data_IF_643523647438
#
_entry.id   IF_643523647438
#
_cell.length_a   1.000
_cell.length_b   1.000
_cell.length_c   1.000
_cell.angle_alpha   90.00
_cell.angle_beta   90.00
_cell.angle_gamma   90.00
#
_symmetry.space_group_name_H-M   'P 1'
#
loop_
_entity.id
_entity.type
_entity.pdbx_description
1 polymer ?
#
# COMPACT_ATOMS: atom_id res chain seq x y z
N UNK A 1 -8.49 33.91 13.26
CA UNK A 1 -8.08 33.38 12.12
C UNK A 1 -7.76 31.97 11.65
N UNK A 2 -9.34 31.98 11.05
CA UNK A 2 -9.77 29.99 11.98
C UNK A 2 -10.42 29.48 9.83
N UNK A 3 -10.13 30.32 8.78
CA UNK A 3 -10.63 30.21 7.58
C UNK A 3 -9.69 29.34 6.77
N UNK A 4 -8.11 29.10 6.94
CA UNK A 4 -7.46 28.87 5.76
C UNK A 4 -7.13 27.63 6.32
N UNK A 5 -7.31 26.45 7.12
CA UNK A 5 -6.92 25.20 7.03
C UNK A 5 -8.23 24.08 6.63
N UNK A 6 -9.09 25.07 6.38
CA UNK A 6 -10.03 24.07 5.61
C UNK A 6 -10.23 23.57 4.53
N UNK A 7 -9.25 24.25 3.25
CA UNK A 7 -9.27 24.48 2.41
C UNK A 7 -8.04 22.92 1.53
N UNK A 8 -7.42 22.42 2.77
CA UNK A 8 -6.60 21.74 2.25
C UNK A 8 -7.03 19.79 2.57
N UNK A 9 -8.04 20.01 3.13
CA UNK A 9 -8.78 18.62 3.24
C UNK A 9 -9.70 18.15 2.54
N UNK A 10 -10.31 19.34 1.88
CA UNK A 10 -11.29 18.74 0.70
C UNK A 10 -10.89 18.54 -0.80
N UNK A 11 -9.41 18.79 -0.95
CA UNK A 11 -8.62 18.30 -2.39
C UNK A 11 -8.56 16.91 -2.56
N UNK A 12 -8.14 16.17 -0.93
CA UNK A 12 -7.83 15.00 -1.14
C UNK A 12 -9.19 14.13 -1.16
N UNK A 13 -10.13 14.48 -0.80
CA UNK A 13 -11.74 13.66 -0.93
C UNK A 13 -11.96 13.82 -2.22
N UNK A 14 -12.09 14.51 -3.03
CA UNK A 14 -12.52 14.78 -4.35
C UNK A 14 -11.80 13.64 -5.38
N UNK A 15 -11.42 13.24 -4.81
CA UNK A 15 -10.32 12.23 -6.19
C UNK A 15 -10.99 10.45 -6.01
N UNK A 16 -12.51 10.40 -4.91
CA UNK A 16 -12.25 9.10 -4.89
C UNK A 16 -13.62 9.08 -5.56
N UNK A 17 -14.65 9.80 -5.58
CA UNK A 17 -16.10 9.96 -5.89
C UNK A 17 -16.63 10.31 -7.77
N UNK A 18 -15.96 9.28 -8.66
CA UNK A 18 -16.59 8.86 -9.52
C UNK A 18 -15.50 8.20 -10.25
N UNK A 19 -15.51 6.78 -10.18
CA UNK A 19 -16.65 6.22 -10.99
C UNK A 19 -17.07 4.57 -11.04
N UNK A 20 -18.23 4.89 -10.17
CA UNK A 20 -19.27 3.65 -9.96
C UNK A 20 -20.64 3.90 -9.41
N UNK A 21 -20.91 4.19 -10.66
CA UNK A 21 -22.40 3.84 -11.28
C UNK A 21 -22.64 3.67 -12.74
N UNK A 22 -23.24 3.09 -13.18
CA UNK A 22 -24.77 3.15 -14.41
C UNK A 22 -23.78 3.29 -15.74
N UNK A 23 -24.01 1.84 -16.58
CA UNK A 23 -24.85 1.60 -17.64
C UNK A 23 -24.24 0.87 -18.15
N UNK A 24 -25.33 -0.44 -17.86
CA UNK A 24 -25.18 -1.34 -18.77
C UNK A 24 -25.03 -1.41 -20.06
N UNK A 25 -24.63 -1.81 -21.32
CA UNK A 25 -25.31 -2.84 -22.24
C UNK A 25 -25.75 -4.64 -22.39
N UNK A 26 -26.35 -5.15 -22.06
CA UNK A 26 -26.81 -6.14 -23.17
C UNK A 26 -26.24 -6.20 -24.63
N UNK A 27 -26.21 -7.35 -25.00
CA UNK A 27 -25.94 -7.49 -26.48
C UNK A 27 -24.78 -7.51 -27.15
N UNK A 28 -24.39 -8.81 -27.80
CA UNK A 28 -22.90 -8.95 -28.09
C UNK A 28 -23.05 -8.66 -29.78
N UNK A 29 -21.75 -8.31 -30.19
CA UNK A 29 -21.12 -8.82 -31.32
C UNK A 29 -19.90 -9.47 -31.05
N UNK A 30 -19.28 -10.48 -31.47
CA UNK A 30 -18.21 -11.40 -31.88
C UNK A 30 -17.49 -9.94 -33.16
N UNK A 31 -16.38 -9.91 -32.50
CA UNK A 31 -15.12 -9.02 -33.47
C UNK A 31 -14.70 -8.04 -32.25
N UNK A 32 -13.53 -8.01 -31.42
CA UNK A 32 -12.46 -7.78 -30.59
C UNK A 32 -11.19 -8.38 -30.25
N UNK A 33 -10.75 -9.44 -31.07
CA UNK A 33 -9.82 -10.13 -29.48
C UNK A 33 -8.88 -9.37 -30.20
N UNK A 34 -8.27 -8.27 -30.16
CA UNK A 34 -6.98 -7.43 -30.72
C UNK A 34 -6.66 -6.15 -29.68
N UNK A 35 -7.48 -5.92 -28.69
CA UNK A 35 -7.11 -4.77 -27.42
C UNK A 35 -6.09 -5.66 -26.15
N UNK A 36 -6.24 -6.31 -25.97
CA UNK A 36 -5.17 -7.51 -24.74
C UNK A 36 -3.76 -6.42 -24.86
N UNK A 37 -3.18 -7.04 -25.95
CA UNK A 37 -2.08 -6.86 -26.00
C UNK A 37 -1.41 -4.93 -25.68
N UNK A 38 -1.64 -4.29 -25.80
CA UNK A 38 -1.48 -2.63 -25.37
C UNK A 38 -1.57 -2.52 -24.11
N UNK A 39 -2.92 -3.22 -23.21
CA UNK A 39 -2.87 -3.08 -21.79
C UNK A 39 -2.16 -3.66 -21.08
N UNK A 40 -0.95 -4.21 -21.55
CA UNK A 40 -0.36 -5.15 -20.67
C UNK A 40 0.80 -4.12 -20.29
N UNK A 41 1.34 -3.12 -21.13
CA UNK A 41 2.54 -2.42 -20.76
C UNK A 41 1.76 -1.27 -19.51
N UNK A 42 0.28 -0.89 -19.66
CA UNK A 42 0.04 -0.37 -18.52
C UNK A 42 -0.20 -1.04 -17.41
N UNK A 43 -0.34 -1.82 -17.02
CA UNK A 43 -0.75 -2.48 -16.04
C UNK A 43 0.58 -3.16 -15.66
N UNK A 44 1.26 -3.36 -16.35
CA UNK A 44 2.63 -3.78 -15.40
C UNK A 44 3.13 -2.26 -15.07
N UNK A 45 3.04 -1.35 -15.79
CA UNK A 45 3.47 0.01 -15.24
C UNK A 45 2.60 0.66 -13.68
N UNK A 46 1.87 0.41 -13.46
CA UNK A 46 1.02 0.13 -12.67
C UNK A 46 1.40 -0.91 -11.49
N UNK A 47 1.48 -1.92 -11.89
CA UNK A 47 2.23 -3.02 -10.50
C UNK A 47 3.33 -2.31 -10.63
N UNK A 48 4.68 -1.83 -11.25
CA UNK A 48 5.62 -1.27 -10.99
C UNK A 48 5.37 0.43 -9.99
N UNK A 49 4.49 0.91 -10.18
CA UNK A 49 4.59 2.24 -9.74
C UNK A 49 3.84 2.02 -8.18
N UNK A 50 3.06 0.98 -8.04
CA UNK A 50 2.38 0.21 -6.58
C UNK A 50 3.21 -0.79 -5.75
N UNK A 51 4.19 -1.14 -6.29
CA UNK A 51 5.45 -2.00 -5.42
C UNK A 51 6.50 -0.84 -4.93
N UNK A 52 6.53 0.24 -5.91
CA UNK A 52 7.71 1.24 -5.56
C UNK A 52 7.23 1.94 -4.49
N UNK A 53 5.93 2.10 -4.61
CA UNK A 53 5.34 3.17 -3.74
C UNK A 53 4.92 2.47 -2.30
N UNK A 54 5.01 1.02 -2.03
CA UNK A 54 5.19 0.50 -0.89
C UNK A 54 6.33 0.10 -0.77
N UNK A 55 6.98 -0.25 -1.16
CA UNK A 55 8.91 -0.14 -0.73
C UNK A 55 9.21 1.25 0.20
N UNK A 56 8.72 2.44 -0.62
CA UNK A 56 9.11 4.03 -0.03
C UNK A 56 8.23 3.68 1.39
N UNK A 57 7.14 3.63 1.65
CA UNK A 57 6.17 3.82 2.35
C UNK A 57 6.70 3.08 3.57
N UNK A 58 7.41 1.67 2.63
CA UNK A 58 7.87 0.87 4.38
C UNK A 58 9.37 1.98 4.46
N UNK A 59 9.94 2.11 4.11
CA UNK A 59 11.45 2.26 4.52
C UNK A 59 11.18 3.72 5.18
N UNK A 60 9.91 4.97 4.88
CA UNK A 60 9.62 5.96 5.80
C UNK A 60 8.53 5.85 7.01
N UNK A 61 8.68 4.40 7.47
CA UNK A 61 8.04 4.09 8.77
C UNK A 61 8.46 4.83 9.67
N UNK A 62 9.85 4.83 10.06
CA UNK A 62 10.68 5.41 11.32
C UNK A 62 10.42 6.83 11.15
N UNK A 63 11.24 7.20 9.76
CA UNK A 63 11.27 8.91 9.55
C UNK A 63 10.31 9.50 9.64
N UNK A 64 8.83 8.97 9.36
CA UNK A 64 7.31 9.05 10.15
C UNK A 64 6.96 9.05 11.00
N UNK A 65 7.41 8.17 11.84
CA UNK A 65 6.98 8.22 13.25
C UNK A 65 7.72 9.54 13.78
N UNK A 66 8.91 9.37 13.63
CA UNK A 66 9.68 10.63 14.43
C UNK A 66 9.45 11.70 14.18
N UNK A 67 9.09 12.20 12.99
CA UNK A 67 8.44 13.41 12.43
C UNK A 67 7.00 13.53 13.40
N UNK A 68 6.27 12.48 13.13
CA UNK A 68 4.95 12.40 14.09
C UNK A 68 5.39 13.13 15.25
N UNK A 69 5.94 12.09 16.02
CA UNK A 69 6.18 12.38 17.58
C UNK A 69 6.84 13.71 17.62
N UNK A 70 7.39 14.79 16.95
CA UNK A 70 7.93 15.39 17.19
C UNK A 70 7.04 16.74 17.17
N UNK A 71 6.28 16.58 16.01
CA UNK A 71 4.99 17.59 16.02
C UNK A 71 4.27 17.75 16.99
N UNK A 72 3.69 16.35 17.61
CA UNK A 72 2.35 16.01 18.80
C UNK A 72 3.25 16.80 19.82
N UNK A 73 2.21 17.43 20.07
CA UNK A 73 2.54 18.56 22.10
C UNK A 73 2.76 17.70 23.00
N UNK A 74 4.45 17.66 23.57
CA UNK A 74 4.94 16.92 24.59
C UNK A 74 4.08 16.36 25.51
N UNK A 75 2.68 17.43 26.01
CA UNK A 75 2.15 16.63 27.29
C UNK A 75 1.04 15.73 26.68
N UNK A 76 0.82 15.48 25.19
CA UNK A 76 0.25 14.21 24.51
C UNK A 76 0.85 13.27 23.88
N UNK A 77 2.17 12.92 24.16
CA UNK A 77 3.00 12.35 23.40
C UNK A 77 2.77 10.64 24.09
N UNK A 78 2.10 9.87 22.89
CA UNK A 78 3.06 8.23 23.44
C UNK A 78 4.50 7.62 23.48
N UNK A 79 4.37 6.74 23.86
CA UNK A 79 5.51 6.05 23.52
C UNK A 79 5.71 5.69 21.97
N UNK A 80 7.17 5.97 21.87
CA UNK A 80 7.47 6.38 20.06
C UNK A 80 7.03 4.63 19.45
N UNK A 81 7.04 3.98 19.93
CA UNK A 81 6.78 2.43 19.10
C UNK A 81 5.35 2.52 18.92
N UNK A 82 4.48 3.23 19.58
CA UNK A 82 3.08 3.93 18.95
C UNK A 82 2.59 4.47 17.71
N UNK A 83 3.67 5.08 17.28
CA UNK A 83 3.65 5.85 16.13
C UNK A 83 4.20 4.90 14.74
N UNK A 84 5.44 4.28 15.46
CA UNK A 84 5.65 3.53 14.54
C UNK A 84 4.91 2.11 14.10
N UNK A 85 4.41 1.60 14.99
CA UNK A 85 3.28 0.84 14.50
C UNK A 85 2.02 1.57 13.99
N UNK A 86 1.79 2.41 13.94
CA UNK A 86 0.71 2.99 13.34
C UNK A 86 0.98 2.95 11.49
N UNK A 87 2.63 3.94 11.49
CA UNK A 87 3.17 4.33 9.71
C UNK A 87 3.50 2.57 9.68
N UNK A 88 3.70 1.35 10.42
CA UNK A 88 4.09 -0.09 9.69
C UNK A 88 2.61 -0.65 9.40
N UNK A 89 1.59 -0.44 10.14
CA UNK A 89 0.76 -1.26 9.84
C UNK A 89 0.27 -0.42 8.15
N UNK A 90 0.05 0.93 8.04
CA UNK A 90 -0.65 1.88 7.24
C UNK A 90 0.76 0.94 5.70
N UNK A 91 1.57 1.07 5.94
CA UNK A 91 2.96 0.27 5.36
C UNK A 91 2.92 -1.15 4.91
N UNK A 92 1.66 -1.91 5.05
CA UNK A 92 1.76 -3.51 5.10
C UNK A 92 0.88 -3.36 4.45
N UNK A 93 -0.69 -2.12 4.34
CA UNK A 93 -2.17 -2.17 3.43
C UNK A 93 -1.53 -1.73 2.22
N UNK A 94 -0.28 -1.05 1.96
CA UNK A 94 0.21 -0.26 0.47
C UNK A 94 0.87 -1.88 0.05
N UNK A 95 1.80 -2.85 0.46
CA UNK A 95 2.63 -3.70 0.43
C UNK A 95 1.17 -4.83 -0.63
N UNK A 96 0.47 -5.24 1.11
CA UNK A 96 -1.09 -5.19 0.60
C UNK A 96 -1.68 -6.03 -0.90
N UNK A 97 -1.60 -4.10 -1.03
CA UNK A 97 -2.69 -3.64 -2.55
C UNK A 97 -1.54 -4.58 -4.13
N UNK A 98 -0.03 -3.68 -3.53
CA UNK A 98 0.72 -4.13 -4.22
C UNK A 98 0.76 -5.67 -4.84
N UNK A 99 0.80 -6.33 -3.69
CA UNK A 99 0.99 -7.65 -4.02
C UNK A 99 0.06 -8.53 -4.45
N UNK A 100 -1.44 -7.90 -4.37
CA UNK A 100 -3.21 -8.06 -4.67
C UNK A 100 -2.96 -7.98 -5.77
N UNK A 101 -2.30 -6.87 -6.70
CA UNK A 101 -1.96 -6.12 -8.29
C UNK A 101 -1.45 -7.58 -8.54
N UNK A 102 -0.36 -7.90 -8.11
CA UNK A 102 0.63 -9.01 -8.96
C UNK A 102 0.00 -10.02 -9.31
N UNK A 103 -1.27 -10.43 -7.95
CA UNK A 103 -2.03 -11.69 -7.85
C UNK A 103 -3.51 -11.88 -8.69
N UNK A 104 -3.86 -10.90 -9.16
CA UNK A 104 -5.10 -10.30 -9.81
C UNK A 104 -3.99 -10.03 -11.47
N UNK A 105 -2.95 -9.92 -11.94
CA UNK A 105 -2.66 -10.00 -12.83
C UNK A 105 -2.13 -11.02 -13.69
N UNK A 106 -1.39 -11.42 -12.18
CA UNK A 106 -1.02 -13.33 -12.23
C UNK A 106 -2.14 -13.97 -12.92
N UNK A 107 -3.57 -13.91 -12.35
CA UNK A 107 -4.90 -14.64 -13.17
C UNK A 107 -5.55 -14.13 -14.34
N UNK A 108 -5.29 -13.07 -14.17
CA UNK A 108 -5.70 -12.32 -16.16
C UNK A 108 -4.61 -12.84 -17.00
N UNK A 109 -3.26 -13.10 -16.86
CA UNK A 109 -2.05 -13.15 -17.97
C UNK A 109 -1.58 -14.67 -18.05
N UNK A 110 -1.78 -15.12 -17.42
CA UNK A 110 -1.12 -16.92 -16.71
C UNK A 110 0.16 -16.31 -16.02
N UNK A 111 0.70 -17.02 -14.78
CA UNK A 111 1.90 -16.99 -14.49
C UNK A 111 3.46 -17.10 -14.86
N UNK A 112 3.39 -17.52 -15.88
CA UNK A 112 4.47 -17.95 -16.74
C UNK A 112 4.81 -16.84 -17.41
N UNK A 113 3.64 -16.24 -18.10
CA UNK A 113 3.61 -14.85 -19.41
C UNK A 113 3.84 -14.04 -18.27
N UNK A 114 3.22 -13.97 -16.83
CA UNK A 114 3.57 -13.06 -16.09
C UNK A 114 4.96 -12.62 -15.87
N UNK A 115 5.49 -13.74 -15.22
CA UNK A 115 7.08 -13.99 -14.80
C UNK A 115 7.78 -13.36 -15.63
N UNK A 116 7.83 -13.57 -16.84
CA UNK A 116 8.30 -13.58 -18.52
C UNK A 116 8.63 -12.14 -18.07
N UNK A 117 7.73 -11.64 -18.08
CA UNK A 117 7.45 -10.17 -18.60
C UNK A 117 7.90 -8.90 -17.53
N UNK A 118 8.12 -9.83 -16.21
CA UNK A 118 7.97 -9.01 -14.69
C UNK A 118 9.81 -9.22 -15.15
N UNK A 119 10.19 -10.06 -15.26
CA UNK A 119 11.75 -10.23 -16.30
C UNK A 119 12.39 -9.19 -16.79
N UNK A 120 11.94 -9.56 -17.62
CA UNK A 120 11.94 -8.12 -19.01
C UNK A 120 12.33 -6.97 -18.78
N UNK A 121 10.96 -6.80 -17.36
CA UNK A 121 11.41 -5.01 -17.15
C UNK A 121 11.75 -5.06 -15.47
N UNK A 122 12.95 -6.11 -15.29
CA UNK A 122 13.26 -6.07 -14.06
C UNK A 122 12.61 -5.75 -12.51
N UNK A 123 10.95 -6.00 -12.87
CA UNK A 123 10.41 -6.26 -11.66
C UNK A 123 10.75 -6.87 -10.66
N UNK A 124 10.89 -8.25 -11.24
CA UNK A 124 11.52 -9.03 -10.60
C UNK A 124 12.46 -9.06 -9.11
N UNK A 125 13.22 -7.89 -8.79
CA UNK A 125 13.85 -7.43 -8.17
C UNK A 125 13.31 -6.53 -7.28
N UNK A 126 12.49 -5.52 -7.47
CA UNK A 126 11.28 -4.80 -6.96
C UNK A 126 10.14 -5.54 -6.31
N UNK A 127 9.50 -6.89 -6.92
CA UNK A 127 8.93 -7.94 -6.22
C UNK A 127 9.70 -8.23 -5.19
N UNK A 128 10.99 -8.75 -5.03
CA UNK A 128 11.84 -9.03 -3.86
C UNK A 128 11.71 -8.21 -2.77
N UNK A 129 12.15 -7.36 -3.29
CA UNK A 129 12.49 -5.80 -1.90
C UNK A 129 10.74 -6.03 -1.39
N UNK A 130 9.67 -5.78 -2.25
CA UNK A 130 8.25 -5.27 -1.27
C UNK A 130 8.25 -6.94 -0.74
N UNK A 131 8.76 -7.95 -0.75
CA UNK A 131 8.65 -9.16 0.02
C UNK A 131 9.44 -9.16 1.23
N UNK A 132 10.79 -8.58 1.22
CA UNK A 132 11.45 -8.47 2.51
C UNK A 132 11.03 -7.56 3.17
N UNK A 133 10.41 -6.42 2.69
CA UNK A 133 9.76 -5.11 3.80
C UNK A 133 8.66 -5.61 4.09
N UNK A 134 7.87 -6.24 3.50
CA UNK A 134 6.42 -7.00 4.02
C UNK A 134 7.10 -8.00 5.47
N UNK A 135 7.94 -8.64 5.11
CA UNK A 135 8.41 -9.61 6.77
C UNK A 135 8.73 -8.23 7.46
N UNK A 136 9.81 -7.41 6.98
CA UNK A 136 10.23 -6.79 7.87
C UNK A 136 8.98 -5.62 8.78
N UNK A 137 8.22 -5.26 7.58
CA UNK A 137 7.36 -4.50 8.72
C UNK A 137 6.30 -5.04 9.68
N UNK A 138 6.16 -6.78 9.21
CA UNK A 138 5.43 -7.35 10.03
C UNK A 138 5.81 -7.70 11.47
N UNK A 139 7.32 -7.88 11.37
CA UNK A 139 8.11 -7.79 12.56
C UNK A 139 7.84 -6.77 13.32
N UNK A 140 7.96 -5.85 13.06
CA UNK A 140 7.40 -4.04 13.60
C UNK A 140 6.54 -4.45 14.41
N UNK A 141 5.72 -4.90 13.47
CA UNK A 141 3.99 -4.64 14.11
C UNK A 141 3.94 -5.85 14.85
N UNK A 142 4.29 -7.07 15.03
CA UNK A 142 4.17 -8.46 15.93
C UNK A 142 5.29 -8.02 16.97
N UNK A 143 6.32 -7.54 16.87
CA UNK A 143 6.83 -7.12 18.26
C UNK A 143 6.24 -6.02 19.13
N UNK A 144 5.73 -4.61 18.50
CA UNK A 144 5.12 -3.99 19.15
C UNK A 144 3.92 -4.57 20.05
N UNK A 145 2.86 -5.04 18.79
CA UNK A 145 1.50 -5.63 19.70
C UNK A 145 2.18 -6.30 20.77
N UNK A 146 2.95 -7.43 20.79
CA UNK A 146 3.39 -7.88 21.70
C UNK A 146 3.88 -7.73 22.95
N UNK A 147 4.83 -6.69 23.25
CA UNK A 147 4.98 -5.86 24.00
C UNK A 147 4.15 -4.90 24.92
N UNK A 148 2.55 -4.43 24.24
CA UNK A 148 1.75 -4.38 24.49
C UNK A 148 0.79 -5.22 25.06
N UNK A 149 0.62 -6.33 24.67
CA UNK A 149 0.41 -7.66 25.61
C UNK A 149 0.74 -7.95 26.94
N UNK A 150 2.41 -7.60 27.17
CA UNK A 150 3.09 -7.87 28.09
C UNK A 150 2.73 -7.05 29.24
N UNK A 151 2.62 -5.92 28.84
CA UNK A 151 2.91 -4.50 30.09
C UNK A 151 1.19 -4.96 30.56
N UNK A 152 0.50 -5.25 29.24
CA UNK A 152 -1.13 -5.26 30.30
C UNK A 152 -1.16 -6.28 31.17
N UNK A 153 -1.08 -7.40 30.91
CA UNK A 153 -0.66 -8.80 31.73
C UNK A 153 0.01 -8.47 33.00
N UNK A 154 0.88 -7.44 33.28
CA UNK A 154 2.09 -6.80 34.37
C UNK A 154 1.05 -6.53 35.53
N UNK A 155 0.16 -5.59 34.61
CA UNK A 155 -1.16 -4.64 35.40
C UNK A 155 -1.75 -5.48 36.45
N UNK A 156 -2.58 -6.23 36.04
CA UNK A 156 -3.55 -7.24 36.48
C UNK A 156 -3.16 -8.20 37.81
N UNK A 157 -1.90 -8.03 37.78
CA UNK A 157 -1.33 -8.88 39.11
C UNK A 157 -0.65 -8.28 40.49
#
# INVERSE_FOLDING_TARGET
>A
MAALQRGALLSVARRARGTLAGLLPASFPAAALSSDAAATPEKLHELKVAMADAVEAAETVGPSANALLLETDPAARGPREQYELHYAELALIQIGQALELKRLLSEELGATALEQAMREQRLHVLYADVLLWRDRTRRIVETVQQHQRDNVVVCDT
#
